data_IF_031278661646
#
_entry.id   IF_031278661646
#
_cell.length_a   1.000
_cell.length_b   1.000
_cell.length_c   1.000
_cell.angle_alpha   90.00
_cell.angle_beta   90.00
_cell.angle_gamma   90.00
#
_symmetry.space_group_name_H-M   'P 1'
#
loop_
_entity.id
_entity.type
_entity.pdbx_description
1 polymer ?
#
# COMPACT_ATOMS: atom_id res chain seq x y z
N UNK A 1 12.06 -21.24 8.78
CA UNK A 1 12.35 -21.46 7.39
C UNK A 1 11.11 -21.03 6.97
N UNK A 2 11.33 -20.12 6.15
CA UNK A 2 10.07 -19.40 5.00
C UNK A 2 9.59 -20.71 4.51
N UNK A 3 8.02 -20.85 4.12
CA UNK A 3 7.40 -21.86 3.42
C UNK A 3 6.99 -21.37 2.50
N UNK A 4 6.37 -21.68 1.35
CA UNK A 4 5.71 -21.49 -0.02
C UNK A 4 4.13 -22.44 0.78
N UNK A 5 3.17 -22.18 0.39
CA UNK A 5 1.36 -22.31 0.90
C UNK A 5 0.64 -22.48 -0.31
N UNK A 6 -0.01 -23.65 -0.04
CA UNK A 6 -1.13 -24.04 -1.21
C UNK A 6 -2.27 -23.15 -0.30
N UNK A 7 -2.68 -22.66 -1.02
CA UNK A 7 -4.48 -21.73 -0.62
C UNK A 7 -5.77 -21.31 -1.37
N UNK A 8 -6.39 -21.64 -1.09
CA UNK A 8 -7.91 -20.82 -1.81
C UNK A 8 -8.30 -19.59 -1.41
N UNK A 9 -7.64 -18.53 -2.49
CA UNK A 9 -8.05 -17.30 -2.43
C UNK A 9 -8.79 -16.66 -2.70
N UNK A 10 -10.21 -16.04 -2.22
CA UNK A 10 -11.46 -15.16 -2.81
C UNK A 10 -11.16 -14.05 -3.18
N UNK A 11 -11.09 -14.26 -4.91
CA UNK A 11 -10.70 -12.62 -5.18
C UNK A 11 -12.12 -11.89 -5.77
N UNK A 12 -11.84 -10.84 -4.97
CA UNK A 12 -13.08 -9.85 -6.30
C UNK A 12 -13.65 -9.85 -7.44
N UNK A 13 -12.10 -10.07 -8.61
CA UNK A 13 -11.79 -9.91 -9.49
C UNK A 13 -12.30 -11.24 -10.63
N UNK A 14 -12.08 -12.64 -9.38
CA UNK A 14 -12.15 -13.85 -10.15
C UNK A 14 -12.69 -14.52 -9.60
N UNK A 15 -13.61 -15.59 -10.40
CA UNK A 15 -13.43 -16.92 -9.84
C UNK A 15 -12.61 -17.41 -8.56
N UNK A 16 -12.98 -18.44 -7.85
CA UNK A 16 -12.31 -18.57 -6.69
C UNK A 16 -11.40 -19.86 -7.24
N UNK A 17 -10.33 -19.40 -6.42
CA UNK A 17 -8.69 -20.17 -7.17
C UNK A 17 -7.58 -20.65 -6.20
N UNK A 18 -7.15 -21.55 -6.12
CA UNK A 18 -6.27 -22.27 -5.79
C UNK A 18 -4.71 -21.26 -6.19
N UNK A 19 -4.04 -20.88 -4.94
CA UNK A 19 -2.55 -20.18 -5.54
C UNK A 19 -1.93 -20.81 -4.48
N UNK A 20 -0.51 -20.70 -5.17
CA UNK A 20 0.67 -20.94 -4.22
C UNK A 20 1.63 -19.84 -3.83
N UNK A 21 1.51 -19.03 -2.55
CA UNK A 21 1.67 -18.17 -2.55
C UNK A 21 3.40 -18.35 -1.77
N UNK A 22 4.09 -17.31 -1.51
CA UNK A 22 5.28 -17.19 -0.66
C UNK A 22 5.21 -16.60 0.64
N UNK A 23 4.40 -16.23 1.63
CA UNK A 23 4.30 -15.28 2.39
C UNK A 23 5.65 -14.83 2.62
N UNK A 24 5.88 -13.29 2.88
CA UNK A 24 6.85 -12.48 3.31
C UNK A 24 6.66 -11.69 4.45
N UNK A 25 5.66 -10.92 4.09
CA UNK A 25 5.56 -9.72 5.65
C UNK A 25 3.86 -9.97 5.60
N UNK A 26 3.51 -8.99 6.78
CA UNK A 26 2.32 -8.92 6.73
C UNK A 26 2.53 -7.07 6.72
N UNK A 27 1.05 -6.57 6.54
CA UNK A 27 0.52 -5.26 6.79
C UNK A 27 -0.66 -5.01 7.07
N UNK A 28 -1.12 -3.75 7.75
CA UNK A 28 -2.04 -3.35 7.98
C UNK A 28 -2.31 -1.94 7.23
N UNK A 29 -3.64 -2.37 6.36
CA UNK A 29 -4.48 -1.11 5.19
C UNK A 29 -4.82 -0.07 6.30
N UNK A 30 -5.38 -0.10 7.33
CA UNK A 30 -5.59 0.74 8.17
C UNK A 30 -7.48 -0.11 8.77
N UNK A 31 -7.87 -0.86 7.78
CA UNK A 31 -8.67 -1.36 8.10
C UNK A 31 -8.66 -2.84 8.07
N UNK A 32 -7.41 -3.37 7.38
CA UNK A 32 -7.30 -5.19 6.77
C UNK A 32 -6.45 -5.45 7.26
N UNK A 33 -5.61 -6.43 7.23
CA UNK A 33 -4.59 -6.93 7.39
C UNK A 33 -3.90 -7.98 6.05
N UNK A 34 -3.31 -7.38 5.75
CA UNK A 34 -2.79 -8.10 4.21
C UNK A 34 -1.79 -8.77 3.62
N UNK A 35 -1.44 -9.98 3.64
CA UNK A 35 0.21 -11.05 3.26
C UNK A 35 0.95 -10.66 2.25
N UNK A 36 1.68 -9.61 2.49
CA UNK A 36 2.75 -9.79 1.23
C UNK A 36 3.49 -11.18 1.04
N UNK A 37 3.04 -11.51 -0.44
CA UNK A 37 3.36 -12.93 -0.67
C UNK A 37 4.14 -12.88 -2.31
N UNK A 38 4.54 -13.58 -2.37
CA UNK A 38 5.17 -13.68 -4.51
C UNK A 38 3.94 -14.91 -4.76
N UNK A 39 3.15 -14.58 -5.87
CA UNK A 39 2.41 -15.54 -5.79
C UNK A 39 3.03 -16.02 -7.35
N UNK A 40 3.32 -17.21 -6.95
CA UNK A 40 4.04 -18.30 -8.48
C UNK A 40 2.92 -18.88 -9.42
N UNK A 41 1.61 -18.31 -9.09
CA UNK A 41 1.17 -18.56 -10.49
C UNK A 41 1.38 -17.08 -11.35
N UNK A 42 1.15 -15.83 -10.84
CA UNK A 42 1.60 -14.48 -11.53
C UNK A 42 3.39 -14.00 -11.59
N UNK A 43 3.89 -14.93 -11.34
CA UNK A 43 5.18 -14.37 -11.10
C UNK A 43 5.43 -12.85 -10.63
N UNK A 44 5.11 -12.71 -9.71
CA UNK A 44 5.22 -11.06 -8.76
C UNK A 44 4.78 -11.29 -7.35
N UNK A 45 5.35 -10.12 -6.58
CA UNK A 45 4.98 -10.29 -5.45
C UNK A 45 3.68 -9.40 -5.33
N UNK A 46 2.71 -9.35 -4.40
CA UNK A 46 1.15 -8.86 -4.05
C UNK A 46 0.53 -9.40 -2.84
N UNK A 47 -0.41 -8.16 -2.35
CA UNK A 47 -1.39 -8.16 -1.48
C UNK A 47 -2.18 -9.10 -1.38
N UNK A 48 -2.38 -9.97 -0.27
CA UNK A 48 -3.33 -10.58 0.03
C UNK A 48 -4.50 -10.23 1.28
N UNK A 49 -5.66 -10.42 0.90
CA UNK A 49 -6.17 -9.82 2.34
C UNK A 49 -6.34 -11.35 2.78
N UNK A 50 -6.07 -11.39 4.51
CA UNK A 50 -5.97 -12.26 5.43
C UNK A 50 -6.68 -13.21 5.74
N UNK A 51 -8.16 -12.26 5.60
CA UNK A 51 -9.55 -12.90 5.89
C UNK A 51 -10.23 -13.31 4.52
N UNK A 52 -9.62 -13.36 3.23
CA UNK A 52 -10.05 -14.13 1.88
C UNK A 52 -9.32 -15.34 1.59
N UNK A 53 -7.76 -15.75 2.55
CA UNK A 53 -7.57 -16.63 2.70
C UNK A 53 -7.77 -18.21 3.51
N UNK A 54 -7.75 -18.95 2.68
CA UNK A 54 -8.45 -20.26 3.58
C UNK A 54 -8.06 -21.78 2.65
N UNK A 55 -8.08 -23.12 3.75
CA UNK A 55 -7.40 -24.58 3.27
C UNK A 55 -5.89 -23.93 3.01
N UNK A 56 -5.24 -23.38 3.63
CA UNK A 56 -3.94 -23.42 3.82
C UNK A 56 -3.40 -24.90 4.38
N UNK A 57 -2.13 -25.26 2.79
CA UNK A 57 -1.55 -26.47 2.75
C UNK A 57 -0.43 -26.05 2.93
N UNK A 58 1.17 -26.77 3.51
CA UNK A 58 2.66 -26.50 3.29
C UNK A 58 2.62 -27.15 1.52
N UNK A 59 3.68 -26.09 0.87
CA UNK A 59 3.97 -26.96 -0.35
C UNK A 59 5.49 -26.77 -0.34
N UNK A 60 6.27 -26.47 1.07
CA UNK A 60 7.61 -26.82 1.39
C UNK A 60 8.30 -25.37 1.01
N UNK A 61 9.74 -25.87 1.10
CA UNK A 61 10.69 -24.51 1.10
C UNK A 61 10.09 -23.23 -0.03
N UNK A 62 10.39 -21.75 0.37
CA UNK A 62 10.13 -21.22 -0.28
C UNK A 62 11.78 -20.84 -1.07
N UNK A 63 11.42 -20.37 -2.18
CA UNK A 63 12.28 -20.21 -2.88
C UNK A 63 12.81 -18.62 -2.99
N UNK A 64 11.39 -17.59 -2.67
CA UNK A 64 11.50 -15.93 -2.22
C UNK A 64 11.87 -15.27 -1.43
N UNK A 65 12.24 -14.73 -1.27
CA UNK A 65 12.27 -13.66 0.11
C UNK A 65 11.91 -12.20 -0.09
N UNK A 66 12.11 -11.58 1.02
CA UNK A 66 11.61 -10.02 1.20
C UNK A 66 12.40 -9.28 0.59
N UNK A 67 13.90 -9.73 0.62
CA UNK A 67 14.95 -8.90 0.06
C UNK A 67 14.62 -8.70 -1.57
N UNK A 68 13.53 -9.96 -2.23
CA UNK A 68 13.45 -9.74 -3.57
C UNK A 68 12.60 -9.02 -3.74
N UNK A 69 11.13 -8.19 -3.24
CA UNK A 69 10.22 -7.69 -3.08
C UNK A 69 10.87 -6.13 -3.30
N UNK A 70 11.08 -5.43 -4.60
CA UNK A 70 11.76 -4.13 -4.81
C UNK A 70 10.55 -2.85 -4.54
N UNK A 71 8.80 -3.39 -4.57
CA UNK A 71 8.37 -2.26 -3.83
C UNK A 71 7.63 -2.69 -2.06
N UNK A 72 8.50 -3.73 -1.84
CA UNK A 72 8.22 -3.41 -0.51
C UNK A 72 9.26 -3.16 0.49
N UNK A 73 10.87 -3.08 -0.53
CA UNK A 73 12.25 -2.24 -0.04
C UNK A 73 12.25 -0.88 -0.75
N UNK A 74 11.02 -0.43 -1.42
CA UNK A 74 11.03 0.92 -1.83
C UNK A 74 10.46 1.76 -0.96
N UNK A 75 11.39 3.01 -0.41
CA UNK A 75 10.69 3.71 0.60
C UNK A 75 10.17 5.25 -0.35
N UNK A 76 8.67 5.68 -0.28
CA UNK A 76 8.58 6.62 -1.35
C UNK A 76 7.78 7.46 0.05
N UNK A 77 8.87 8.94 0.38
CA UNK A 77 8.46 10.08 1.11
C UNK A 77 7.07 10.21 0.60
N UNK A 78 6.08 10.78 1.69
CA UNK A 78 4.96 11.19 1.45
C UNK A 78 5.25 12.93 2.07
N UNK A 79 4.88 14.33 1.47
CA UNK A 79 5.15 15.19 1.88
C UNK A 79 4.09 15.85 2.16
N UNK A 80 3.13 15.69 3.05
CA UNK A 80 2.33 16.36 3.75
C UNK A 80 2.31 17.78 4.14
N UNK A 81 1.04 18.79 3.11
CA UNK A 81 1.24 20.23 3.92
C UNK A 81 -0.09 20.19 4.65
N UNK A 82 -0.54 21.67 5.44
CA UNK A 82 -1.94 21.82 5.15
C UNK A 82 -2.53 22.71 3.80
N UNK A 83 -3.91 21.80 3.54
CA UNK A 83 -4.40 22.29 2.06
C UNK A 83 -4.01 23.69 1.93
N UNK A 84 -3.70 24.43 0.46
CA UNK A 84 -3.53 25.64 0.36
C UNK A 84 -4.71 26.41 0.73
N UNK A 85 -5.86 25.83 0.36
CA UNK A 85 -7.20 26.82 0.75
C UNK A 85 -7.85 26.77 1.94
N UNK A 86 -6.99 26.56 2.73
CA UNK A 86 -7.45 26.59 4.29
C UNK A 86 -6.73 28.04 4.54
N UNK A 87 -7.55 28.36 5.40
CA UNK A 87 -7.59 29.58 6.47
C UNK A 87 -6.32 29.82 6.92
N UNK A 88 -5.19 30.75 7.03
CA UNK A 88 -4.03 31.12 7.95
C UNK A 88 -4.09 30.22 9.69
N UNK A 89 -5.46 31.27 10.30
CA UNK A 89 -5.77 30.47 11.32
C UNK A 89 -6.06 28.54 11.83
N UNK A 90 -6.55 28.17 10.49
CA UNK A 90 -7.02 26.43 10.35
C UNK A 90 -5.67 25.83 9.96
N UNK A 91 -4.45 26.74 9.60
CA UNK A 91 -3.17 25.80 8.95
C UNK A 91 -2.33 25.60 10.21
N UNK A 92 -2.51 26.47 11.22
CA UNK A 92 -1.89 26.31 12.61
C UNK A 92 -2.34 25.32 13.11
N UNK A 93 -3.41 25.24 13.11
CA UNK A 93 -4.01 24.03 13.81
C UNK A 93 -3.73 22.28 13.25
N UNK A 94 -3.73 22.65 11.86
CA UNK A 94 -3.34 21.29 11.51
C UNK A 94 -1.68 21.10 11.11
N UNK A 95 -1.07 22.28 11.19
CA UNK A 95 0.47 21.67 11.32
C UNK A 95 0.84 21.17 12.88
N UNK A 96 0.09 22.00 13.26
CA UNK A 96 0.28 21.02 15.37
C UNK A 96 -0.40 19.53 15.26
N UNK A 97 -1.61 19.48 14.88
CA UNK A 97 -2.00 18.28 14.43
C UNK A 97 -1.61 16.87 14.19
N UNK A 98 -0.39 17.52 12.92
CA UNK A 98 0.36 16.44 12.45
C UNK A 98 1.69 16.27 12.47
N UNK A 99 2.02 17.38 13.87
CA UNK A 99 3.48 17.41 14.34
C UNK A 99 3.90 18.03 12.88
N UNK A 100 3.59 18.66 12.22
CA UNK A 100 4.96 19.62 11.19
C UNK A 100 5.28 20.75 11.77
N UNK A 101 6.59 20.54 10.93
CA UNK A 101 8.17 21.50 10.89
C UNK A 101 8.12 22.13 9.70
N UNK A 102 8.32 23.37 9.73
CA UNK A 102 8.25 24.47 8.61
C UNK A 102 6.92 24.42 8.00
N UNK A 103 5.99 24.53 8.23
CA UNK A 103 4.38 23.98 7.25
C UNK A 103 4.28 22.31 6.44
N UNK A 104 5.64 21.84 6.86
CA UNK A 104 5.08 20.09 6.27
C UNK A 104 5.72 19.21 6.81
N UNK A 105 5.30 17.88 6.90
CA UNK A 105 6.01 16.44 7.51
C UNK A 105 6.07 15.69 6.53
N UNK A 106 7.38 14.90 6.38
CA UNK A 106 7.20 13.57 5.67
C UNK A 106 7.08 12.32 6.52
N UNK A 107 6.15 11.75 5.70
CA UNK A 107 5.62 10.23 6.05
C UNK A 107 6.21 9.34 5.03
N UNK A 108 7.05 8.26 5.40
CA UNK A 108 7.36 7.59 4.63
C UNK A 108 6.91 6.11 4.35
N UNK A 109 6.29 5.90 3.35
CA UNK A 109 5.33 4.93 3.01
C UNK A 109 6.48 3.48 1.99
N UNK A 110 6.64 2.74 2.51
CA UNK A 110 6.51 1.38 1.31
C UNK A 110 5.79 1.96 -0.20
N UNK A 111 6.36 1.43 -0.95
CA UNK A 111 6.00 1.51 -2.44
C UNK A 111 4.13 0.47 -2.44
N UNK A 112 4.79 -0.68 -1.71
CA UNK A 112 3.87 -1.78 -1.94
C UNK A 112 2.62 -1.32 -1.23
N UNK A 113 2.33 -0.20 0.12
CA UNK A 113 1.52 0.17 0.59
C UNK A 113 0.83 1.08 0.16
N UNK A 114 1.60 2.52 -0.69
CA UNK A 114 1.69 3.44 -1.17
C UNK A 114 -0.15 4.07 -1.71
N UNK A 115 -1.09 2.99 -2.14
CA UNK A 115 -2.13 3.07 -2.39
C UNK A 115 -3.11 3.41 -1.49
N UNK A 116 -3.00 2.10 -0.53
CA UNK A 116 -3.71 1.89 0.75
C UNK A 116 -3.38 3.31 1.60
N UNK A 117 -1.93 3.96 1.69
CA UNK A 117 -1.75 5.13 2.67
C UNK A 117 -2.81 5.89 1.88
N UNK A 118 -2.11 6.68 0.67
CA UNK A 118 -3.10 7.81 0.24
C UNK A 118 -4.67 7.54 0.45
N UNK A 119 -4.93 6.41 0.49
CA UNK A 119 -6.66 6.35 0.18
C UNK A 119 -7.03 6.48 1.50
N UNK A 120 -6.06 5.49 2.81
CA UNK A 120 -6.42 6.17 3.74
C UNK A 120 -6.12 8.08 4.60
N UNK A 121 -5.42 8.51 4.09
CA UNK A 121 -5.29 10.01 4.01
C UNK A 121 -6.38 10.64 3.53
N UNK A 122 -7.15 10.33 3.04
CA UNK A 122 -8.14 10.74 1.72
C UNK A 122 -7.62 11.84 0.37
N UNK A 123 -6.37 10.88 0.13
CA UNK A 123 -5.43 11.45 -1.08
C UNK A 123 -5.39 10.70 -2.02
N UNK A 124 -5.63 9.87 -2.05
CA UNK A 124 -5.91 8.52 -3.47
C UNK A 124 -6.52 9.33 -4.63
N UNK A 125 -7.16 10.69 -4.76
CA UNK A 125 -7.67 10.86 -6.22
C UNK A 125 -7.41 12.36 -6.02
N UNK A 126 -6.87 13.21 -7.41
CA UNK A 126 -5.83 14.06 -7.81
C UNK A 126 -6.93 15.49 -6.51
N UNK A 127 -8.46 15.24 -6.23
CA UNK A 127 -9.02 16.10 -6.12
C UNK A 127 -10.04 15.96 -4.70
N UNK A 128 -9.21 15.74 -3.54
CA UNK A 128 -9.48 15.78 -2.10
C UNK A 128 -10.28 16.87 -1.62
N UNK A 129 -11.48 16.89 -1.63
CA UNK A 129 -12.31 18.20 -1.39
C UNK A 129 -11.36 18.99 0.18
N UNK A 130 -11.17 19.80 0.09
CA UNK A 130 -10.69 20.98 1.32
C UNK A 130 -10.99 20.36 2.94
N UNK A 131 -11.71 19.04 2.63
CA UNK A 131 -12.62 17.88 3.45
C UNK A 131 -11.60 17.18 4.19
N UNK A 132 -10.34 17.50 3.56
CA UNK A 132 -8.92 15.92 4.30
C UNK A 132 -8.24 17.22 5.09
N UNK A 133 -8.02 18.25 5.11
CA UNK A 133 -7.45 19.67 5.28
C UNK A 133 -5.50 19.40 5.34
N UNK A 134 -5.41 18.07 4.78
CA UNK A 134 -3.97 18.16 4.25
C UNK A 134 -3.77 17.60 2.53
N UNK A 135 -2.79 18.27 2.41
CA UNK A 135 -2.25 17.85 1.24
C UNK A 135 -0.76 17.58 0.52
N UNK A 136 -1.22 16.65 -0.44
CA UNK A 136 -0.07 16.16 -0.87
C UNK A 136 0.94 16.85 -1.48
N UNK A 137 1.74 17.59 -1.07
CA UNK A 137 3.01 18.32 -1.81
C UNK A 137 3.80 17.91 -2.76
N UNK A 138 4.69 16.67 -2.96
CA UNK A 138 5.36 16.37 -3.50
C UNK A 138 4.40 15.43 -4.61
N UNK A 139 3.19 15.04 -5.19
CA UNK A 139 2.01 14.31 -5.75
C UNK A 139 2.98 13.70 -6.96
N UNK A 140 3.74 14.77 -7.93
CA UNK A 140 4.54 14.68 -9.13
C UNK A 140 5.22 13.65 -9.17
N UNK A 141 6.21 13.68 -7.66
CA UNK A 141 7.11 12.39 -7.97
C UNK A 141 6.47 11.09 -7.01
N UNK A 142 5.43 11.32 -6.59
CA UNK A 142 4.72 10.01 -5.82
C UNK A 142 3.92 9.15 -7.25
N UNK A 143 3.45 9.93 -8.27
CA UNK A 143 2.63 9.73 -9.22
C UNK A 143 3.59 8.26 -10.47
N UNK A 144 4.09 8.50 -10.55
CA UNK A 144 4.84 7.27 -11.38
C UNK A 144 5.13 6.11 -10.46
N UNK A 145 5.22 5.66 -8.87
CA UNK A 145 5.12 4.44 -8.13
C UNK A 145 3.77 3.83 -7.88
N UNK A 146 2.74 5.13 -8.06
CA UNK A 146 0.96 4.63 -8.35
C UNK A 146 1.24 4.38 -9.31
N UNK A 147 1.22 4.45 -10.73
CA UNK A 147 0.95 4.13 -12.13
C UNK A 147 1.33 2.71 -12.24
N UNK A 148 2.41 2.53 -11.84
CA UNK A 148 3.51 1.62 -11.63
C UNK A 148 2.17 -0.10 -10.96
N UNK A 149 1.88 0.51 -9.59
CA UNK A 149 0.77 -0.47 -9.16
C UNK A 149 -0.02 -0.33 -9.67
N UNK A 150 -1.22 0.29 -10.64
CA UNK A 150 -2.28 0.37 -11.06
C UNK A 150 -1.96 -0.41 -13.05
N UNK A 151 -0.60 -0.03 -13.11
CA UNK A 151 -0.21 -1.09 -14.63
C UNK A 151 -0.44 -2.39 -14.44
N UNK A 152 -0.04 -2.51 -13.48
CA UNK A 152 0.08 -4.45 -12.88
C UNK A 152 -0.97 -5.24 -12.24
N UNK A 153 -2.60 -4.07 -11.60
CA UNK A 153 -3.39 -4.27 -11.52
C UNK A 153 -4.39 -4.51 -12.65
N UNK A 154 -4.58 -3.54 -13.56
CA UNK A 154 -5.11 -3.85 -15.14
C UNK A 154 -4.65 -4.87 -15.95
N UNK A 155 -3.04 -5.39 -15.77
CA UNK A 155 -2.94 -7.03 -16.76
C UNK A 155 -3.30 -8.14 -15.90
N UNK A 156 -4.34 -8.21 -14.45
CA UNK A 156 -4.99 -8.84 -13.58
C UNK A 156 -6.30 -9.17 -14.24
#
# INVERSE_FOLDING_TARGET
ARRAILVRYQSMSSADMKRVLSPVALGHDGFRWHVRAYCHRKNEFGDFVLTRISNVRDEGAATTSIEDDAEWNTLVPLILIPHPDLPDEKRAAIEYDYGMEDGEVALPCRQAFLFYTLKHLGLAVNEGPVATHIYLKNRTDVQPYLDAIQNRSRRQ
#
